data_IF_917088292332
#
_entry.id   IF_917088292332
#
_cell.length_a   1.000
_cell.length_b   1.000
_cell.length_c   1.000
_cell.angle_alpha   90.00
_cell.angle_beta   90.00
_cell.angle_gamma   90.00
#
_symmetry.space_group_name_H-M   'P 1'
#
loop_
_entity.id
_entity.type
_entity.pdbx_description
1 polymer ?
#
# COMPACT_ATOMS: atom_id res chain seq x y z
N UNK A 1 5.24 28.48 -2.37
CA UNK A 1 4.67 28.10 -3.54
C UNK A 1 3.47 28.81 -3.57
N UNK A 2 3.11 29.15 -4.83
CA UNK A 2 1.74 29.69 -4.82
C UNK A 2 0.74 28.78 -5.15
N UNK A 3 -0.33 28.98 -5.00
CA UNK A 3 -1.71 28.31 -5.24
C UNK A 3 -2.31 28.78 -6.23
N UNK A 4 -2.78 27.67 -6.92
CA UNK A 4 -3.60 27.57 -8.36
C UNK A 4 -4.34 27.43 -8.10
N UNK A 5 -6.13 27.35 -9.04
CA UNK A 5 -7.38 27.49 -9.09
C UNK A 5 -7.37 26.05 -8.49
N UNK A 6 -6.74 24.89 -9.00
CA UNK A 6 -7.23 23.90 -8.26
C UNK A 6 -6.61 22.95 -7.06
N UNK A 7 -5.39 24.12 -7.16
CA UNK A 7 -5.71 24.11 -5.11
C UNK A 7 -6.83 24.53 -4.35
N UNK A 8 -7.28 25.66 -4.39
CA UNK A 8 -8.39 26.00 -4.08
C UNK A 8 -9.32 25.91 -4.12
N UNK A 9 -10.03 25.33 -5.03
CA UNK A 9 -11.06 24.44 -5.84
C UNK A 9 -11.22 22.99 -4.53
N UNK A 10 -9.55 22.14 -4.75
CA UNK A 10 -9.66 21.06 -3.87
C UNK A 10 -10.07 21.59 -2.86
N UNK A 11 -9.02 22.21 -1.85
CA UNK A 11 -9.61 22.95 -0.77
C UNK A 11 -10.33 22.76 -0.02
N UNK A 12 -11.62 23.57 -1.19
CA UNK A 12 -12.84 23.90 -0.46
C UNK A 12 -13.83 22.49 -0.99
N UNK A 13 -13.83 21.65 -1.13
CA UNK A 13 -14.49 20.46 -1.69
C UNK A 13 -14.06 19.47 -0.94
N UNK A 14 -12.82 19.30 -0.80
CA UNK A 14 -12.00 18.45 0.58
C UNK A 14 -11.20 18.62 1.52
N UNK A 15 -12.42 19.54 2.35
CA UNK A 15 -11.30 20.29 4.01
C UNK A 15 -11.24 18.92 4.53
N UNK A 16 -9.93 18.90 5.08
CA UNK A 16 -9.67 18.03 5.72
C UNK A 16 -8.72 16.64 5.45
N UNK A 17 -8.80 16.78 4.33
CA UNK A 17 -8.43 15.83 3.48
C UNK A 17 -7.39 16.17 2.06
N UNK A 18 -7.22 17.07 2.37
CA UNK A 18 -5.85 17.70 1.27
C UNK A 18 -4.50 17.85 1.64
N UNK A 19 -3.82 17.36 1.69
CA UNK A 19 -1.93 17.83 1.62
C UNK A 19 -1.17 18.12 0.84
N UNK A 20 -0.41 19.12 1.10
CA UNK A 20 0.67 19.37 0.23
C UNK A 20 1.83 18.18 -0.17
N UNK A 21 1.84 18.24 -1.72
CA UNK A 21 2.85 16.71 -1.88
C UNK A 21 4.44 16.95 -1.45
N UNK A 22 4.69 18.37 -1.71
CA UNK A 22 6.04 18.64 -1.72
C UNK A 22 6.28 18.01 -0.19
N UNK A 23 5.29 17.79 1.00
CA UNK A 23 5.79 17.88 2.50
C UNK A 23 6.06 16.34 2.26
N UNK A 24 4.98 15.88 1.96
CA UNK A 24 4.71 14.25 1.89
C UNK A 24 6.10 13.33 1.41
N UNK A 25 7.06 14.18 0.30
CA UNK A 25 7.86 13.44 -0.53
C UNK A 25 9.03 13.76 0.41
N UNK A 26 9.20 15.29 1.20
CA UNK A 26 9.99 15.50 2.47
C UNK A 26 10.54 14.85 3.68
N UNK A 27 9.22 13.97 3.77
CA UNK A 27 9.27 13.62 4.98
C UNK A 27 9.22 12.24 5.36
N UNK A 28 8.97 11.39 3.82
CA UNK A 28 8.66 9.96 3.37
C UNK A 28 10.21 9.33 3.19
N UNK A 29 11.40 10.50 3.06
CA UNK A 29 12.80 9.82 2.78
C UNK A 29 13.30 10.23 3.96
N UNK A 30 13.19 10.38 5.19
CA UNK A 30 13.77 10.82 6.70
C UNK A 30 13.61 10.20 7.31
N UNK A 31 11.85 9.00 7.40
CA UNK A 31 11.46 8.62 8.73
C UNK A 31 11.58 7.09 7.94
N UNK A 32 11.78 5.84 8.62
CA UNK A 32 11.94 4.46 8.19
C UNK A 32 10.10 3.76 8.51
N UNK A 33 9.19 4.23 7.53
CA UNK A 33 7.80 4.03 7.53
C UNK A 33 7.72 4.70 6.10
N UNK A 34 6.18 3.85 5.71
CA UNK A 34 5.86 3.79 4.58
C UNK A 34 5.16 5.40 4.14
N UNK A 35 5.70 5.81 3.20
CA UNK A 35 5.06 7.20 2.66
C UNK A 35 3.43 7.11 2.70
N UNK A 36 2.63 6.57 2.95
CA UNK A 36 1.03 6.68 3.48
C UNK A 36 1.07 7.06 4.80
N UNK A 37 2.10 6.62 6.03
CA UNK A 37 1.74 6.72 7.30
C UNK A 37 2.09 8.05 7.46
N UNK A 38 3.26 9.26 6.41
CA UNK A 38 3.77 10.07 7.23
C UNK A 38 2.64 10.58 6.23
N UNK A 39 2.32 11.01 5.22
CA UNK A 39 1.20 11.16 4.91
C UNK A 39 -0.17 11.47 5.51
N UNK A 40 -0.63 10.07 6.63
CA UNK A 40 -1.60 10.38 7.20
C UNK A 40 -1.23 11.38 8.21
N UNK A 41 -0.32 11.50 8.87
CA UNK A 41 0.13 12.45 10.21
C UNK A 41 0.37 13.62 9.28
N UNK A 42 0.62 14.13 8.49
CA UNK A 42 0.29 15.18 7.59
C UNK A 42 -1.09 15.46 7.23
N UNK A 43 -1.59 14.96 6.72
CA UNK A 43 -3.52 14.90 6.37
C UNK A 43 -3.72 15.65 7.30
N UNK A 44 -3.60 14.58 8.96
CA UNK A 44 -4.44 15.44 10.42
C UNK A 44 -3.57 16.29 10.47
N UNK A 45 -2.64 16.82 10.87
CA UNK A 45 -2.71 18.31 11.44
C UNK A 45 -1.66 19.44 10.85
N UNK A 46 -1.95 18.72 9.10
CA UNK A 46 -1.47 19.94 8.12
C UNK A 46 -2.87 20.28 7.18
N UNK A 47 -3.58 19.19 7.12
CA UNK A 47 -4.79 19.81 5.76
C UNK A 47 -5.67 20.97 5.80
N UNK A 48 -4.66 22.10 6.13
CA UNK A 48 -5.23 23.24 5.51
C UNK A 48 -4.32 24.28 4.25
N UNK A 49 -4.58 24.84 3.68
CA UNK A 49 -3.80 26.07 2.88
C UNK A 49 -3.66 27.09 3.66
N UNK A 50 -3.87 27.46 4.61
CA UNK A 50 -3.27 28.49 5.33
C UNK A 50 -1.91 27.94 6.17
N UNK A 51 -0.45 28.71 5.08
CA UNK A 51 0.82 28.08 5.78
C UNK A 51 1.33 28.42 7.00
N UNK A 52 0.46 29.05 7.88
CA UNK A 52 0.77 29.70 9.43
C UNK A 52 -0.02 27.74 10.00
N UNK A 53 -0.91 27.53 9.54
CA UNK A 53 -1.42 26.61 10.10
C UNK A 53 -0.99 25.10 9.71
N UNK A 54 -0.09 24.98 8.94
CA UNK A 54 0.60 24.31 8.29
C UNK A 54 1.74 24.07 9.07
N UNK A 55 2.62 25.47 9.34
CA UNK A 55 3.88 25.52 10.13
C UNK A 55 3.88 24.96 11.50
N UNK A 56 2.66 25.34 11.65
CA UNK A 56 2.04 24.55 13.74
C UNK A 56 2.48 23.29 13.07
N UNK A 57 1.59 22.65 12.50
CA UNK A 57 1.33 21.39 11.95
C UNK A 57 2.10 20.37 11.69
N UNK A 58 3.56 20.99 11.10
CA UNK A 58 4.55 20.47 10.96
C UNK A 58 5.23 20.52 12.48
N UNK A 59 5.66 21.45 12.80
CA UNK A 59 6.33 21.00 14.26
C UNK A 59 5.37 19.76 15.20
N UNK A 60 4.43 19.73 15.17
CA UNK A 60 3.76 17.95 15.60
C UNK A 60 3.55 17.21 15.16
N UNK A 61 3.81 16.79 13.75
CA UNK A 61 4.20 15.93 12.83
C UNK A 61 5.56 15.34 13.54
N UNK A 62 6.71 16.35 12.83
CA UNK A 62 8.10 16.33 13.15
C UNK A 62 8.47 15.58 14.48
N UNK A 63 7.99 16.06 14.95
CA UNK A 63 8.16 15.46 17.07
C UNK A 63 7.01 14.20 17.24
N UNK A 64 6.08 13.90 16.34
CA UNK A 64 5.53 12.34 16.30
C UNK A 64 6.68 11.80 15.70
N UNK A 65 6.92 11.88 14.50
CA UNK A 65 7.79 11.06 13.75
C UNK A 65 9.17 10.81 14.65
N UNK A 66 9.84 11.94 14.97
CA UNK A 66 11.25 11.55 15.81
C UNK A 66 10.76 11.02 17.06
N UNK A 67 10.20 11.44 18.00
CA UNK A 67 10.14 10.54 18.78
C UNK A 67 9.14 8.60 19.19
N UNK A 68 8.91 8.69 17.63
CA UNK A 68 7.96 7.83 18.12
C UNK A 68 8.18 6.22 16.60
N UNK A 69 9.48 6.49 15.37
CA UNK A 69 9.90 6.09 15.08
C UNK A 69 11.20 5.66 15.15
N UNK A 70 11.40 4.27 15.07
CA UNK A 70 12.70 3.18 15.33
C UNK A 70 13.36 3.38 14.10
N UNK A 71 14.13 4.21 14.43
CA UNK A 71 15.67 3.90 13.28
C UNK A 71 16.85 2.48 14.18
N UNK A 72 17.04 2.19 12.59
CA UNK A 72 17.97 1.01 12.90
C UNK A 72 19.27 1.19 13.37
N UNK A 73 19.06 0.34 15.03
CA UNK A 73 20.17 0.24 15.69
C UNK A 73 19.72 1.08 16.78
N UNK A 74 18.44 1.62 16.84
CA UNK A 74 17.37 2.37 18.64
C UNK A 74 16.52 1.12 19.17
N UNK A 75 16.84 0.27 18.40
CA UNK A 75 15.95 -0.65 19.10
C UNK A 75 15.49 -1.03 20.33
N UNK A 76 16.95 -1.05 20.74
CA UNK A 76 17.13 -1.28 22.21
C UNK A 76 17.07 -0.26 23.23
N UNK A 77 17.33 0.80 22.66
CA UNK A 77 16.68 1.97 23.32
C UNK A 77 15.49 2.30 23.38
N UNK A 78 14.76 2.17 22.44
CA UNK A 78 13.05 1.96 22.87
C UNK A 78 12.91 1.17 23.65
N UNK A 79 13.29 -0.12 23.70
CA UNK A 79 12.98 -0.63 24.79
C UNK A 79 13.39 -0.86 26.05
N UNK A 80 14.42 0.00 26.19
CA UNK A 80 15.11 0.48 27.54
C UNK A 80 14.27 1.60 28.12
N UNK A 81 13.47 2.31 27.59
CA UNK A 81 12.74 3.51 27.51
C UNK A 81 11.75 2.97 27.95
N UNK A 82 10.92 1.85 27.68
CA UNK A 82 9.49 1.35 27.93
C UNK A 82 9.60 0.77 29.32
N UNK A 83 11.12 0.35 29.50
CA UNK A 83 11.32 -0.55 31.27
C UNK A 83 11.35 0.75 32.03
N UNK A 84 12.09 1.69 31.78
CA UNK A 84 12.29 2.48 32.96
C UNK A 84 11.29 3.42 32.95
N UNK A 85 10.11 4.25 31.73
CA UNK A 85 8.99 4.96 31.77
C UNK A 85 7.90 4.25 32.21
N UNK A 86 7.47 2.89 32.17
CA UNK A 86 6.79 1.75 31.96
C UNK A 86 6.38 2.10 30.78
N UNK A 87 6.39 2.71 29.96
CA UNK A 87 5.44 2.74 28.55
C UNK A 87 5.69 3.68 27.79
N UNK A 88 5.93 3.70 26.46
CA UNK A 88 6.42 4.32 25.29
C UNK A 88 5.49 3.93 24.36
N UNK A 89 5.54 5.00 23.49
CA UNK A 89 4.45 5.10 22.05
C UNK A 89 5.51 5.11 20.87
N UNK A 90 5.47 4.41 19.89
CA UNK A 90 5.88 3.57 18.80
C UNK A 90 5.20 4.28 17.63
N UNK A 91 5.54 4.33 16.31
CA UNK A 91 4.86 3.89 15.28
C UNK A 91 5.21 2.47 14.60
N UNK A 92 4.13 1.39 14.02
CA UNK A 92 4.96 0.28 13.57
C UNK A 92 4.24 -0.62 13.01
N UNK A 93 4.27 -1.66 12.60
CA UNK A 93 3.02 -2.47 11.63
C UNK A 93 3.03 -3.77 12.96
N UNK A 94 1.76 -3.77 13.16
CA UNK A 94 1.16 -4.67 14.04
C UNK A 94 0.72 -6.04 13.76
N UNK A 95 1.28 -7.10 13.97
CA UNK A 95 0.95 -8.52 13.12
C UNK A 95 0.55 -9.30 14.91
N UNK A 96 -0.47 -10.44 14.39
CA UNK A 96 -0.56 -10.89 15.83
C UNK A 96 -0.99 -12.10 15.17
N UNK A 97 -0.49 -13.23 16.20
CA UNK A 97 -0.99 -14.91 16.02
C UNK A 97 -1.36 -15.66 17.23
N UNK A 98 -2.23 -16.50 16.98
CA UNK A 98 -2.64 -17.46 17.91
C UNK A 98 -1.43 -18.21 18.63
N UNK A 99 -1.23 -18.33 19.78
CA UNK A 99 -0.20 -19.28 20.67
C UNK A 99 -0.83 -20.16 21.27
N UNK A 100 -1.01 -21.37 20.44
CA UNK A 100 -2.10 -22.22 20.94
C UNK A 100 -1.19 -23.17 22.41
N UNK A 101 -0.10 -22.83 22.77
CA UNK A 101 0.59 -23.42 23.94
C UNK A 101 -0.16 -22.53 25.07
N UNK A 102 -0.10 -21.67 24.95
CA UNK A 102 -0.92 -20.15 26.01
C UNK A 102 -2.45 -19.72 25.80
N UNK A 103 -3.22 -20.64 24.90
CA UNK A 103 -4.35 -19.94 24.42
C UNK A 103 -4.57 -18.47 24.62
N UNK A 104 -3.93 -17.19 23.75
CA UNK A 104 -3.68 -16.44 23.73
C UNK A 104 -2.97 -15.87 22.99
N UNK A 105 -3.67 -14.40 22.45
CA UNK A 105 -2.94 -13.96 21.45
C UNK A 105 -1.43 -13.36 21.83
N UNK A 106 -0.16 -13.10 20.71
CA UNK A 106 0.65 -12.73 21.13
C UNK A 106 0.84 -12.14 19.59
N UNK A 107 1.34 -10.47 19.90
CA UNK A 107 1.78 -9.92 18.77
C UNK A 107 3.29 -9.72 18.38
N UNK A 108 3.30 -8.94 17.14
CA UNK A 108 5.14 -9.23 16.36
C UNK A 108 4.75 -7.21 16.09
N UNK A 109 6.26 -6.76 16.72
CA UNK A 109 6.35 -5.55 16.46
C UNK A 109 7.81 -5.70 15.96
N UNK A 110 7.88 -5.89 14.40
CA UNK A 110 9.21 -5.65 13.74
C UNK A 110 10.39 -4.45 13.95
N UNK A 111 9.62 -3.23 14.57
CA UNK A 111 10.32 -1.91 14.33
C UNK A 111 11.38 -2.10 15.74
N UNK A 112 10.89 -2.89 16.93
CA UNK A 112 11.50 -3.17 18.08
C UNK A 112 11.98 -5.27 18.01
N UNK A 113 12.38 -5.26 16.55
CA UNK A 113 12.77 -7.06 16.69
C UNK A 113 11.75 -7.79 18.08
N UNK A 114 10.82 -7.40 18.29
CA UNK A 114 9.60 -8.29 19.15
C UNK A 114 8.89 -9.11 18.70
N UNK A 115 8.74 -10.42 18.90
CA UNK A 115 7.74 -11.82 18.05
C UNK A 115 6.82 -11.95 19.07
N UNK A 116 6.79 -12.41 20.27
CA UNK A 116 6.18 -12.61 21.62
C UNK A 116 5.30 -11.15 22.54
N UNK A 117 5.23 -10.04 21.72
CA UNK A 117 4.63 -9.40 22.58
C UNK A 117 3.04 -9.83 23.50
N UNK A 118 2.80 -8.89 24.24
CA UNK A 118 1.27 -9.69 24.95
C UNK A 118 0.29 -8.77 24.31
N UNK A 119 -1.07 -8.97 23.92
CA UNK A 119 -2.05 -7.70 23.43
C UNK A 119 -2.97 -8.49 24.43
N UNK A 120 -4.43 -7.61 24.23
CA UNK A 120 -5.53 -8.20 24.36
C UNK A 120 -6.80 -8.79 23.46
N UNK A 121 -7.10 -10.07 23.64
CA UNK A 121 -8.12 -10.40 22.46
C UNK A 121 -9.26 -9.57 22.32
N UNK A 122 -9.66 -8.42 22.78
CA UNK A 122 -10.55 -7.53 22.99
C UNK A 122 -9.88 -6.61 21.52
N UNK A 123 -8.65 -6.32 21.51
CA UNK A 123 -7.89 -5.40 20.30
C UNK A 123 -7.87 -6.05 19.53
N UNK A 124 -7.91 -7.60 19.28
CA UNK A 124 -7.05 -8.20 18.22
C UNK A 124 -8.45 -8.41 17.64
N UNK A 125 -9.65 -8.89 18.28
CA UNK A 125 -11.14 -9.20 17.45
C UNK A 125 -11.55 -7.65 16.88
N UNK A 126 -11.20 -6.67 17.56
CA UNK A 126 -11.24 -5.42 16.67
C UNK A 126 -10.84 -4.86 15.84
N UNK A 127 -9.55 -5.30 15.43
CA UNK A 127 -8.66 -5.42 14.47
C UNK A 127 -8.29 -6.57 13.93
N UNK A 128 -8.77 -7.62 12.97
CA UNK A 128 -8.65 -9.04 12.30
C UNK A 128 -7.59 -9.02 11.59
N UNK A 129 -7.45 -7.67 11.20
CA UNK A 129 -6.16 -7.84 9.76
C UNK A 129 -4.77 -7.75 11.01
N UNK A 130 -4.88 -7.83 12.05
CA UNK A 130 -3.41 -7.93 12.58
C UNK A 130 -3.22 -9.24 12.80
N UNK A 131 -4.10 -10.32 11.91
CA UNK A 131 -4.16 -11.97 12.33
C UNK A 131 -3.38 -12.66 11.06
N UNK A 132 -3.41 -11.26 9.72
CA UNK A 132 -3.42 -11.70 8.50
C UNK A 132 -1.45 -10.99 8.36
N UNK A 133 -1.75 -10.10 7.64
CA UNK A 133 -0.38 -9.32 6.81
C UNK A 133 0.14 -8.18 8.39
N UNK A 134 -0.89 -7.62 9.13
CA UNK A 134 -1.10 -6.54 9.92
C UNK A 134 -1.48 -5.52 9.70
N UNK A 135 -1.19 -4.29 10.13
CA UNK A 135 -1.73 -2.61 9.39
C UNK A 135 -0.23 -1.66 10.71
N UNK A 136 -0.16 -0.84 9.95
CA UNK A 136 0.61 0.59 10.42
C UNK A 136 -0.53 1.30 11.96
N UNK A 137 -0.11 1.29 12.73
CA UNK A 137 -0.61 1.53 13.86
C UNK A 137 0.31 2.60 14.81
N UNK A 138 -0.19 3.36 15.64
CA UNK A 138 0.70 3.82 16.58
C UNK A 138 0.11 2.86 17.78
N UNK A 139 1.19 2.80 18.45
CA UNK A 139 1.33 1.42 19.30
C UNK A 139 1.96 1.97 20.71
N UNK A 140 0.80 2.01 21.47
CA UNK A 140 1.35 2.26 23.21
C UNK A 140 2.01 0.37 23.46
N UNK A 141 3.31 0.84 23.54
CA UNK A 141 4.19 -0.20 24.38
C UNK A 141 4.75 -0.31 25.83
N UNK A 142 4.01 -1.19 26.81
CA UNK A 142 4.28 -1.09 28.17
C UNK A 142 5.11 -2.14 28.51
N UNK A 143 6.25 -2.24 29.67
CA UNK A 143 6.64 -2.95 30.01
C UNK A 143 7.12 -3.36 31.72
N UNK A 144 6.18 -4.95 31.82
CA UNK A 144 6.14 -4.95 33.20
C UNK A 144 7.35 -6.08 33.53
N UNK A 145 7.83 -4.91 34.82
CA UNK A 145 9.50 -5.78 35.41
C UNK A 145 8.69 -7.58 36.28
N UNK A 146 7.69 -7.28 36.89
CA UNK A 146 7.17 -8.50 37.44
C UNK A 146 7.24 -9.82 36.62
N UNK A 147 6.52 -9.44 35.48
CA UNK A 147 6.21 -10.48 34.67
C UNK A 147 7.74 -11.00 33.74
N UNK A 148 8.60 -9.73 33.68
CA UNK A 148 10.10 -10.05 33.56
C UNK A 148 10.79 -11.28 33.92
N UNK A 149 10.40 -11.39 35.71
CA UNK A 149 11.02 -12.56 36.45
C UNK A 149 10.22 -13.95 36.33
N UNK A 150 9.00 -14.01 35.90
CA UNK A 150 8.58 -14.88 35.99
C UNK A 150 8.62 -16.56 34.62
N UNK A 151 8.82 -17.42 34.84
CA UNK A 151 9.33 -18.71 33.76
C UNK A 151 8.92 -18.42 32.74
N UNK A 152 9.43 -17.57 31.70
CA UNK A 152 8.95 -17.54 30.49
C UNK A 152 7.75 -16.38 30.30
N UNK A 153 7.88 -15.50 30.75
CA UNK A 153 7.28 -14.58 30.96
C UNK A 153 7.55 -13.41 29.86
N UNK A 154 6.10 -12.73 29.27
CA UNK A 154 6.54 -11.55 28.47
C UNK A 154 6.40 -10.66 28.43
N UNK A 155 7.64 -9.66 28.64
CA UNK A 155 7.06 -8.37 30.02
C UNK A 155 7.03 -7.45 28.92
N UNK A 156 7.20 -7.22 27.96
CA UNK A 156 6.36 -6.64 26.95
C UNK A 156 5.01 -6.72 26.25
N UNK A 157 3.90 -5.61 26.78
CA UNK A 157 2.52 -6.05 26.11
C UNK A 157 1.65 -4.24 25.30
N UNK A 158 0.96 -4.70 24.25
CA UNK A 158 0.55 -3.72 23.51
C UNK A 158 -0.65 -3.11 24.45
N UNK A 159 -0.84 -2.64 25.23
CA UNK A 159 -1.79 -1.60 26.11
C UNK A 159 -3.03 -0.66 25.57
N UNK A 160 -2.48 -0.31 24.68
CA UNK A 160 -3.39 0.47 22.99
C UNK A 160 -3.16 0.60 21.87
N UNK A 161 -3.30 0.47 20.60
CA UNK A 161 -2.88 0.94 19.42
C UNK A 161 -4.42 1.70 18.52
N UNK A 162 -3.17 2.48 17.54
CA UNK A 162 -4.34 3.63 16.81
C UNK A 162 -4.13 3.28 15.20
N UNK A 163 -5.25 2.22 14.25
CA UNK A 163 -4.46 2.17 13.24
C UNK A 163 -4.49 3.66 12.39
N UNK A 164 -3.38 3.97 12.08
CA UNK A 164 -3.05 4.83 10.76
C UNK A 164 -3.85 4.82 9.54
N UNK A 165 -5.01 5.16 9.77
CA UNK A 165 -6.38 5.35 8.71
C UNK A 165 -7.14 5.89 8.90
N UNK A 166 -7.41 6.85 8.13
CA UNK A 166 -8.52 7.55 8.17
C UNK A 166 -9.89 7.18 8.15
N UNK A 167 -10.35 6.47 8.90
CA UNK A 167 -12.01 5.53 9.00
C UNK A 167 -12.86 6.86 9.34
N UNK A 168 -13.69 7.08 8.11
CA UNK A 168 -14.40 7.61 8.44
C UNK A 168 -16.38 6.38 6.93
N UNK A 169 -16.89 6.34 8.38
CA UNK A 169 -18.13 5.53 7.15
C UNK A 169 -18.73 6.49 5.69
N UNK A 170 -18.32 7.59 5.78
CA UNK A 170 -19.16 8.22 4.56
C UNK A 170 -17.99 8.80 3.68
N UNK A 171 -17.07 8.33 3.46
CA UNK A 171 -15.87 8.71 2.60
C UNK A 171 -16.41 8.84 1.37
N UNK A 172 -17.41 7.86 0.23
CA UNK A 172 -17.53 7.41 -0.87
C UNK A 172 -18.55 9.11 -1.30
N UNK A 173 -19.51 9.44 0.27
CA UNK A 173 -20.45 10.63 -0.13
C UNK A 173 -19.92 11.94 0.19
N UNK A 174 -18.51 12.01 0.38
CA UNK A 174 -17.30 13.46 0.48
C UNK A 174 -17.01 12.60 -0.68
N UNK A 175 -16.35 11.79 -1.48
CA UNK A 175 -15.62 12.16 -2.59
C UNK A 175 -16.95 12.52 -4.28
N UNK A 176 -17.57 11.80 -3.81
CA UNK A 176 -19.14 12.41 -4.68
C UNK A 176 -19.48 13.55 -4.66
N UNK A 177 -20.03 14.45 -3.42
CA UNK A 177 -19.93 15.55 -3.64
C UNK A 177 -18.50 16.82 -3.73
N UNK A 178 -17.57 16.32 -3.26
CA UNK A 178 -16.67 16.89 -3.76
C UNK A 178 -16.12 17.20 -5.47
N UNK A 179 -16.77 15.67 -5.52
CA UNK A 179 -16.11 16.05 -7.29
C UNK A 179 -17.25 16.63 -8.31
N UNK A 180 -18.17 17.26 -7.87
CA UNK A 180 -19.14 18.02 -8.55
C UNK A 180 -18.88 18.88 -8.90
N UNK A 181 -17.69 19.57 -8.29
CA UNK A 181 -17.29 20.74 -8.11
C UNK A 181 -16.21 20.75 -9.30
N UNK A 182 -15.83 19.59 -9.79
CA UNK A 182 -14.35 19.59 -11.03
C UNK A 182 -15.38 19.22 -12.31
N UNK A 183 -14.40 19.59 -13.18
CA UNK A 183 -14.80 18.86 -14.71
C UNK A 183 -14.11 18.47 -15.02
N UNK A 184 -14.07 17.10 -16.18
CA UNK A 184 -13.33 15.67 -15.94
C UNK A 184 -11.63 15.97 -16.12
N UNK A 185 -11.20 16.90 -16.70
CA UNK A 185 -9.57 17.24 -16.80
C UNK A 185 -9.22 17.45 -15.42
N UNK A 186 -9.90 18.85 -14.97
CA UNK A 186 -9.68 18.80 -13.32
C UNK A 186 -9.65 17.74 -12.54
N UNK A 187 -10.57 16.91 -12.91
CA UNK A 187 -10.93 15.79 -11.84
C UNK A 187 -9.46 14.95 -11.34
N UNK A 188 -9.05 14.63 -13.36
CA UNK A 188 -7.50 13.53 -13.33
C UNK A 188 -6.55 14.28 -13.12
N UNK A 189 -6.51 15.80 -13.35
CA UNK A 189 -5.42 16.63 -12.69
C UNK A 189 -5.74 16.11 -11.09
N UNK A 190 -6.57 15.90 -10.39
CA UNK A 190 -6.60 16.04 -8.68
C UNK A 190 -6.06 14.91 -8.20
N UNK A 191 -6.73 13.96 -9.41
CA UNK A 191 -6.05 12.34 -9.38
C UNK A 191 -4.57 12.14 -8.84
N UNK A 192 -3.87 12.65 -10.59
CA UNK A 192 -2.61 12.81 -10.43
C UNK A 192 -1.89 13.45 -9.96
N UNK A 193 -2.29 14.69 -9.42
CA UNK A 193 -1.83 15.24 -8.21
C UNK A 193 -1.80 14.41 -6.62
N UNK A 194 -2.80 13.44 -6.61
CA UNK A 194 -3.21 12.87 -4.91
C UNK A 194 -1.95 11.55 -5.14
N UNK A 195 -1.84 11.32 -6.41
CA UNK A 195 -0.30 10.16 -6.04
C UNK A 195 0.85 10.75 -6.34
N UNK A 196 0.72 12.09 -6.44
CA UNK A 196 2.25 13.17 -6.36
C UNK A 196 2.78 13.55 -7.98
N UNK A 197 1.95 12.90 -8.62
CA UNK A 197 2.56 13.64 -10.01
C UNK A 197 1.87 14.98 -10.27
N UNK A 198 2.66 15.57 -10.96
CA UNK A 198 2.64 17.00 -11.59
C UNK A 198 1.66 17.04 -13.22
N UNK A 199 0.48 17.35 -13.05
CA UNK A 199 0.16 16.66 -14.70
C UNK A 199 0.50 17.67 -15.92
N UNK A 200 0.99 19.00 -15.14
CA UNK A 200 1.21 19.72 -16.67
C UNK A 200 2.67 19.24 -17.11
N UNK A 201 3.80 18.42 -16.33
CA UNK A 201 4.59 18.08 -17.04
C UNK A 201 4.70 16.81 -17.64
N UNK A 202 3.46 16.52 -17.98
CA UNK A 202 3.20 14.67 -18.25
C UNK A 202 2.23 14.88 -19.78
N UNK A 203 2.60 14.56 -20.52
CA UNK A 203 1.76 14.01 -21.94
C UNK A 203 1.03 13.54 -21.74
N UNK A 204 -0.41 14.30 -22.53
CA UNK A 204 -1.71 13.11 -22.04
C UNK A 204 -1.55 11.89 -22.09
N UNK A 205 -0.59 11.08 -23.16
CA UNK A 205 -0.65 9.75 -23.13
C UNK A 205 0.22 9.14 -21.62
N UNK A 206 1.10 9.84 -21.23
CA UNK A 206 1.84 9.36 -19.69
C UNK A 206 0.50 9.56 -18.54
N UNK A 207 0.04 10.59 -18.79
CA UNK A 207 -0.95 11.21 -17.84
C UNK A 207 -2.75 9.91 -17.96
N UNK A 208 -2.76 9.42 -18.81
CA UNK A 208 -3.54 8.40 -18.85
C UNK A 208 -3.38 6.72 -18.46
N UNK A 209 -1.41 6.58 -18.87
CA UNK A 209 -1.02 6.04 -18.45
C UNK A 209 -1.22 5.48 -16.43
N UNK A 210 -0.89 6.52 -15.75
CA UNK A 210 -1.22 7.25 -14.43
C UNK A 210 -2.44 6.64 -14.04
N UNK A 211 -3.75 6.73 -14.72
CA UNK A 211 -4.83 7.00 -14.66
C UNK A 211 -5.21 5.01 -14.36
N UNK A 212 -4.35 4.58 -15.42
CA UNK A 212 -4.53 2.71 -15.75
C UNK A 212 -4.21 2.30 -14.26
N UNK A 213 -2.40 3.05 -14.09
CA UNK A 213 -2.52 2.47 -12.53
C UNK A 213 -2.93 2.53 -11.96
N UNK A 214 -4.08 2.83 -11.61
CA UNK A 214 -5.33 3.19 -10.63
C UNK A 214 -6.70 2.71 -10.54
N UNK A 215 -7.18 2.01 -11.57
CA UNK A 215 -8.09 0.71 -11.78
C UNK A 215 -8.06 -0.30 -11.46
N UNK A 216 -6.97 -0.78 -10.92
CA UNK A 216 -6.96 -2.23 -9.85
C UNK A 216 -7.37 -1.56 -9.00
N UNK A 217 -6.99 -0.49 -7.78
CA UNK A 217 -7.52 -0.39 -7.17
C UNK A 217 -9.40 -0.19 -6.98
N UNK A 218 -9.74 0.21 -7.85
CA UNK A 218 -11.14 0.68 -7.55
C UNK A 218 -12.22 -0.67 -8.88
N UNK A 219 -11.63 -1.84 -9.13
CA UNK A 219 -12.05 -2.67 -10.11
C UNK A 219 -11.60 -4.06 -9.41
N UNK A 220 -12.60 -4.88 -8.89
CA UNK A 220 -12.63 -5.66 -8.47
C UNK A 220 -11.94 -6.93 -9.35
N UNK A 221 -10.82 -7.89 -9.13
CA UNK A 221 -9.76 -8.67 -9.91
C UNK A 221 -9.59 -8.44 -11.18
N UNK A 222 -8.98 -6.89 -11.62
CA UNK A 222 -8.33 -6.16 -12.70
C UNK A 222 -6.92 -6.75 -12.73
N UNK A 223 -7.07 -7.65 -13.69
CA UNK A 223 -5.43 -8.01 -14.15
C UNK A 223 -5.17 -7.38 -15.12
N UNK A 224 -4.00 -6.40 -14.49
CA UNK A 224 -3.33 -5.72 -15.30
C UNK A 224 -1.38 -6.16 -15.77
N UNK A 225 -1.03 -5.88 -17.19
CA UNK A 225 0.43 -5.84 -17.25
C UNK A 225 0.82 -4.39 -17.17
N UNK A 226 2.22 -4.07 -16.94
CA UNK A 226 2.65 -3.26 -17.26
C UNK A 226 4.24 -3.36 -17.51
N UNK A 227 4.24 -2.95 -18.54
CA UNK A 227 6.07 -3.04 -19.12
C UNK A 227 6.01 -1.87 -20.04
N UNK A 228 7.88 -1.57 -19.62
CA UNK A 228 8.80 0.06 -20.32
C UNK A 228 10.08 -0.27 -19.98
N UNK A 229 10.31 0.78 -20.06
CA UNK A 229 11.70 1.39 -19.64
C UNK A 229 11.84 1.32 -18.28
N UNK A 230 13.27 1.15 -17.26
CA UNK A 230 13.48 1.30 -16.04
C UNK A 230 12.72 3.11 -15.95
N UNK A 231 12.77 3.27 -14.30
CA UNK A 231 12.52 4.55 -14.00
C UNK A 231 11.48 5.45 -14.06
N UNK A 232 10.55 4.51 -14.77
CA UNK A 232 9.06 5.36 -14.44
C UNK A 232 7.91 5.04 -13.27
N UNK A 233 8.72 4.89 -12.22
CA UNK A 233 8.01 5.22 -11.12
C UNK A 233 6.73 3.93 -11.20
N UNK A 234 7.20 2.83 -11.99
CA UNK A 234 5.78 1.81 -12.17
C UNK A 234 5.50 1.23 -10.50
N UNK A 235 6.36 0.70 -9.98
CA UNK A 235 6.27 -0.05 -8.52
C UNK A 235 5.80 1.32 -7.35
N UNK A 236 5.90 2.44 -7.84
CA UNK A 236 5.82 3.30 -7.06
C UNK A 236 4.11 3.27 -6.17
N UNK A 237 3.16 3.43 -7.18
CA UNK A 237 1.97 3.29 -6.77
C UNK A 237 1.25 2.28 -5.86
N UNK A 238 1.87 1.18 -6.20
CA UNK A 238 0.97 -0.10 -5.31
C UNK A 238 2.26 -0.54 -4.35
N UNK A 239 3.27 -0.12 -4.19
CA UNK A 239 4.12 0.29 -2.64
C UNK A 239 3.96 1.31 -1.58
N UNK A 240 3.91 2.76 -2.20
CA UNK A 240 3.57 3.59 -1.16
C UNK A 240 2.31 4.00 -1.18
N UNK A 241 1.73 4.41 -1.64
CA UNK A 241 -0.47 4.84 -1.86
C UNK A 241 -1.31 4.22 -1.51
N UNK A 242 -1.19 3.50 -0.95
CA UNK A 242 -2.48 2.19 -0.93
C UNK A 242 -1.75 1.57 0.33
N UNK A 243 -2.41 1.82 1.13
CA UNK A 243 -2.21 0.24 2.37
C UNK A 243 -3.15 -1.04 2.02
N UNK A 244 -3.50 -1.23 0.94
CA UNK A 244 -4.41 -2.39 0.35
C UNK A 244 -4.14 -3.11 -1.25
N UNK A 245 -2.91 -2.42 -1.24
CA UNK A 245 -1.56 -3.18 -1.74
C UNK A 245 -0.57 -4.09 -1.56
N UNK A 246 -0.38 -5.10 -1.99
CA UNK A 246 0.65 -5.92 -1.50
C UNK A 246 1.87 -6.13 -2.74
N UNK A 247 3.34 -5.40 -2.74
CA UNK A 247 4.03 -5.60 -3.65
C UNK A 247 4.85 -7.09 -3.43
N UNK A 248 4.96 -7.98 -4.35
CA UNK A 248 5.85 -8.91 -4.38
C UNK A 248 7.28 -8.62 -5.15
N UNK A 249 8.66 -8.96 -4.65
CA UNK A 249 9.82 -8.07 -5.80
C UNK A 249 10.23 -9.39 -5.95
N UNK A 250 10.18 -10.13 -6.98
CA UNK A 250 11.42 -11.21 -7.65
C UNK A 250 10.71 -12.63 -6.97
N UNK A 251 11.47 -13.41 -7.72
CA UNK A 251 11.57 -14.87 -6.87
C UNK A 251 10.85 -15.78 -6.82
N UNK A 252 10.29 -16.46 -6.06
CA UNK A 252 9.49 -17.54 -5.92
C UNK A 252 8.46 -17.60 -5.12
N UNK A 253 7.38 -16.64 -5.52
CA UNK A 253 5.48 -17.03 -5.41
C UNK A 253 5.53 -18.01 -5.12
N UNK A 254 4.81 -18.37 -4.09
CA UNK A 254 4.23 -19.81 -3.64
C UNK A 254 2.50 -20.05 -3.98
N UNK A 255 2.00 -21.11 -4.59
CA UNK A 255 0.75 -20.99 -4.25
C UNK A 255 0.08 -21.14 -3.39
N UNK A 256 0.56 -21.34 -2.13
CA UNK A 256 0.12 -21.27 -0.39
C UNK A 256 0.04 -19.63 -0.19
N UNK A 257 1.10 -18.92 -0.60
CA UNK A 257 1.20 -17.31 -0.51
C UNK A 257 0.35 -16.68 -0.97
N UNK A 258 -0.03 -17.11 -2.41
CA UNK A 258 -0.88 -16.14 -3.21
C UNK A 258 -2.71 -16.61 -2.88
N UNK A 259 -2.64 -17.71 -2.60
CA UNK A 259 -4.31 -18.46 -2.95
C UNK A 259 -4.41 -19.10 -1.32
N UNK A 260 -3.98 -20.22 -0.87
CA UNK A 260 -4.17 -20.75 0.04
C UNK A 260 -3.47 -21.52 0.68
N UNK A 261 -2.74 -21.32 2.22
CA UNK A 261 -2.23 -22.40 2.74
C UNK A 261 -3.61 -23.83 3.05
N UNK A 262 -2.89 -24.65 2.36
CA UNK A 262 -3.72 -25.81 2.48
C UNK A 262 -3.72 -26.66 4.18
N UNK A 263 -2.31 -26.31 5.04
CA UNK A 263 -1.67 -26.60 6.37
C UNK A 263 -2.79 -26.20 7.45
N UNK A 264 -2.73 -24.87 6.93
CA UNK A 264 -3.54 -23.96 7.86
C UNK A 264 -4.93 -23.63 7.48
N UNK A 265 -5.62 -23.49 6.18
CA UNK A 265 -6.58 -22.91 5.92
C UNK A 265 -6.30 -21.61 5.55
N UNK A 266 -5.65 -20.86 6.03
CA UNK A 266 -4.92 -19.55 6.09
C UNK A 266 -5.02 -18.60 4.09
N UNK A 267 -6.18 -17.90 4.56
CA UNK A 267 -6.24 -17.14 2.60
C UNK A 267 -4.91 -16.68 2.23
N UNK A 268 -4.67 -16.83 1.02
CA UNK A 268 -3.63 -16.29 0.75
C UNK A 268 -3.61 -14.28 0.31
N UNK A 269 -2.52 -14.03 -1.03
CA UNK A 269 -2.69 -12.40 -0.75
C UNK A 269 -4.03 -12.19 -1.91
N UNK A 270 -4.29 -12.78 -2.66
CA UNK A 270 -5.85 -12.46 -3.45
C UNK A 270 -6.91 -12.50 -2.64
N UNK A 271 -6.79 -12.84 -1.58
CA UNK A 271 -8.08 -12.76 -0.66
C UNK A 271 -8.02 -11.01 0.07
N UNK A 272 -6.77 -10.99 0.69
CA UNK A 272 -6.57 -10.01 1.35
C UNK A 272 -6.55 -8.71 1.25
N UNK A 273 -6.44 -8.38 0.19
CA UNK A 273 -5.45 -7.25 -0.89
C UNK A 273 -6.30 -7.03 -2.05
N UNK A 274 -6.49 -5.83 -2.00
CA UNK A 274 -7.38 -4.82 -3.04
C UNK A 274 -6.79 -5.18 -5.04
N UNK A 275 -5.02 -5.42 -4.23
CA UNK A 275 -4.24 -5.32 -5.18
C UNK A 275 -2.86 -6.25 -5.04
N UNK A 276 -2.58 -7.13 -5.89
CA UNK A 276 -1.77 -8.28 -5.70
C UNK A 276 -0.43 -7.37 -6.94
N UNK A 277 0.57 -7.34 -6.37
CA UNK A 277 1.71 -6.25 -7.55
C UNK A 277 2.92 -7.54 -7.51
N UNK A 278 3.14 -7.84 -8.74
CA UNK A 278 4.85 -8.61 -8.74
C UNK A 278 5.29 -7.93 -10.15
N UNK A 279 6.68 -7.05 -8.91
CA UNK A 279 7.40 -6.64 -9.56
C UNK A 279 8.45 -7.19 -10.15
N UNK A 280 9.49 -6.71 -11.04
CA UNK A 280 10.06 -7.77 -11.60
C UNK A 280 9.75 -9.04 -12.28
N UNK A 281 8.37 -8.99 -12.84
CA UNK A 281 7.89 -10.04 -13.45
C UNK A 281 8.54 -11.38 -14.26
N UNK A 282 9.47 -10.90 -14.89
CA UNK A 282 10.19 -12.00 -15.61
C UNK A 282 11.26 -12.77 -14.34
N UNK A 283 11.22 -12.35 -13.20
CA UNK A 283 12.33 -13.32 -12.07
C UNK A 283 11.12 -13.83 -11.31
N UNK A 284 9.33 -13.83 -11.91
CA UNK A 284 9.21 -14.63 -10.54
C UNK A 284 8.68 -16.42 -11.81
N UNK A 285 8.43 -17.34 -10.32
CA UNK A 285 8.62 -18.86 -10.60
C UNK A 285 7.72 -19.17 -9.60
N UNK A 286 6.73 -19.99 -9.96
CA UNK A 286 5.95 -20.71 -9.17
C UNK A 286 6.59 -21.94 -8.38
N UNK A 287 6.24 -22.27 -7.41
CA UNK A 287 6.93 -23.67 -6.55
C UNK A 287 6.14 -24.53 -7.30
N UNK A 288 4.49 -24.87 -7.78
CA UNK A 288 4.16 -26.35 -8.07
C UNK A 288 3.84 -25.67 -9.98
N UNK A 289 4.24 -26.61 -10.55
CA UNK A 289 3.73 -26.55 -12.30
C UNK A 289 2.38 -25.88 -12.26
N UNK A 290 1.32 -25.97 -11.36
CA UNK A 290 0.11 -25.98 -11.50
C UNK A 290 -0.29 -24.41 -11.32
N UNK A 291 0.80 -23.92 -10.64
CA UNK A 291 0.76 -22.29 -10.12
C UNK A 291 -0.12 -21.49 -10.67
N UNK A 292 0.72 -21.08 -12.57
CA UNK A 292 0.17 -20.69 -13.56
C UNK A 292 -1.37 -21.10 -13.67
N UNK A 293 -1.99 -22.18 -13.74
CA UNK A 293 -3.22 -22.82 -14.05
C UNK A 293 -4.24 -22.36 -13.10
N UNK A 294 -3.75 -22.25 -11.72
CA UNK A 294 -4.80 -21.70 -10.77
C UNK A 294 -4.84 -20.29 -10.87
N UNK A 295 -3.76 -19.44 -11.55
CA UNK A 295 -3.72 -17.92 -11.31
C UNK A 295 -4.59 -17.80 -12.41
N UNK A 296 -4.79 -18.28 -13.65
CA UNK A 296 -5.52 -18.62 -14.73
C UNK A 296 -6.94 -18.72 -14.61
N UNK A 297 -7.59 -19.69 -13.71
CA UNK A 297 -8.62 -20.03 -13.22
C UNK A 297 -9.31 -18.51 -12.72
N UNK A 298 -8.46 -18.50 -11.23
CA UNK A 298 -8.73 -17.12 -10.56
C UNK A 298 -8.93 -15.94 -11.38
N UNK A 299 -8.04 -15.51 -12.27
CA UNK A 299 -8.00 -14.60 -12.89
C UNK A 299 -9.24 -14.21 -14.17
N UNK A 300 -10.03 -15.26 -14.39
CA UNK A 300 -10.90 -15.57 -15.40
C UNK A 300 -12.45 -15.23 -14.29
N UNK A 301 -12.17 -16.30 -13.19
CA UNK A 301 -13.70 -16.08 -12.72
C UNK A 301 -13.74 -15.56 -10.70
N UNK A 302 -12.82 -14.83 -10.19
CA UNK A 302 -12.63 -14.31 -9.11
C UNK A 302 -12.51 -15.48 -8.23
N UNK A 303 -12.23 -17.32 -8.34
CA UNK A 303 -12.24 -17.97 -8.11
C UNK A 303 -11.14 -19.38 -8.03
N UNK A 304 -10.57 -19.48 -7.20
CA UNK A 304 -9.68 -20.90 -7.42
C UNK A 304 -10.26 -21.90 -6.61
N UNK A 305 -9.87 -23.44 -6.43
CA UNK A 305 -9.99 -24.19 -5.82
C UNK A 305 -8.99 -24.85 -5.41
N UNK A 306 -8.65 -25.10 -4.05
CA UNK A 306 -7.60 -26.01 -4.03
C UNK A 306 -8.32 -27.07 -2.53
N UNK A 307 -8.37 -28.46 -3.19
CA UNK A 307 -8.81 -29.18 -2.34
C UNK A 307 -10.71 -29.34 -2.37
N UNK A 308 -11.42 -29.59 -1.60
CA UNK A 308 -12.93 -29.80 -1.42
C UNK A 308 -13.68 -28.48 -1.53
N UNK A 309 -13.62 -27.15 -1.41
CA UNK A 309 -13.96 -25.65 -1.30
C UNK A 309 -13.52 -24.94 -2.26
N UNK A 310 -14.46 -24.28 -2.99
CA UNK A 310 -13.89 -23.09 -3.80
C UNK A 310 -13.76 -21.58 -2.98
N UNK A 311 -13.14 -20.91 -3.24
CA UNK A 311 -12.49 -19.77 -2.80
C UNK A 311 -13.01 -18.75 -3.60
N UNK A 312 -13.65 -18.06 -3.62
CA UNK A 312 -14.18 -16.73 -4.03
C UNK A 312 -12.84 -15.80 -3.28
N UNK A 313 -12.17 -14.53 -4.24
CA UNK A 313 -11.36 -13.77 -3.62
C UNK A 313 -11.42 -12.04 -5.04
N UNK A 314 -11.43 -11.59 -4.59
CA UNK A 314 -11.63 -10.19 -5.13
C UNK A 314 -10.27 -8.83 -5.83
N UNK A 315 -8.75 -9.71 -5.28
CA UNK A 315 -7.55 -8.81 -5.69
C UNK A 315 -7.29 -9.12 -6.84
N UNK A 316 -6.73 -7.85 -7.21
CA UNK A 316 -6.38 -7.51 -8.67
C UNK A 316 -5.14 -7.98 -8.90
N UNK A 317 -4.75 -8.74 -10.15
CA UNK A 317 -2.93 -8.85 -10.42
C UNK A 317 -2.47 -7.95 -11.26
N UNK A 318 -1.38 -7.41 -10.42
CA UNK A 318 -0.54 -6.42 -11.57
C UNK A 318 0.69 -7.27 -11.74
N UNK A 319 1.24 -6.89 -12.81
CA UNK A 319 2.57 -7.62 -13.38
C UNK A 319 3.46 -6.45 -13.99
N UNK A 320 4.05 -5.96 -13.78
CA UNK A 320 5.36 -5.20 -13.53
C UNK A 320 6.82 -5.33 -14.60
N UNK A 321 7.18 -5.38 -15.44
CA UNK A 321 8.56 -5.70 -15.81
C UNK A 321 9.41 -4.64 -16.37
N UNK A 322 10.41 -4.62 -17.36
CA UNK A 322 11.44 -3.93 -17.51
C UNK A 322 11.16 -4.64 -19.35
N UNK A 323 10.75 -3.83 -20.29
CA UNK A 323 11.10 -3.90 -21.50
C UNK A 323 11.91 -2.76 -22.10
N UNK A 324 13.25 -3.95 -22.38
CA UNK A 324 14.20 -3.45 -22.94
C UNK A 324 14.92 -3.66 -24.37
N UNK A 325 13.68 -3.63 -25.10
CA UNK A 325 13.84 -3.48 -26.58
C UNK A 325 13.19 -2.84 -27.40
N UNK A 326 13.33 -2.19 -28.36
CA UNK A 326 12.57 -0.81 -29.66
C UNK A 326 10.90 -1.76 -29.82
N UNK A 327 9.89 -1.34 -29.14
CA UNK A 327 8.88 -1.74 -29.44
C UNK A 327 8.43 -1.78 -30.18
N UNK A 328 8.63 -1.18 -31.80
CA UNK A 328 8.22 -1.83 -32.70
C UNK A 328 9.00 -2.60 -33.87
N UNK A 329 10.11 -2.61 -33.33
CA UNK A 329 11.00 -3.57 -33.61
C UNK A 329 10.56 -5.07 -33.31
N UNK A 330 10.15 -5.27 -32.16
CA UNK A 330 9.65 -5.68 -31.01
C UNK A 330 8.24 -7.05 -31.56
N UNK A 331 7.27 -5.65 -32.11
CA UNK A 331 5.71 -5.79 -32.82
C UNK A 331 5.74 -6.57 -33.82
N UNK A 332 6.93 -6.75 -34.51
CA UNK A 332 7.56 -7.18 -35.76
C UNK A 332 7.84 -8.84 -35.74
N UNK A 333 8.90 -8.97 -34.41
CA UNK A 333 9.37 -10.22 -34.25
C UNK A 333 8.71 -10.99 -33.45
N UNK A 334 7.77 -10.64 -32.41
CA UNK A 334 6.62 -11.36 -31.36
C UNK A 334 5.57 -10.43 -30.95
N UNK A 335 5.45 -10.46 -29.69
CA UNK A 335 4.73 -10.41 -28.80
C UNK A 335 5.01 -8.97 -27.60
N UNK A 336 4.53 -8.37 -27.55
CA UNK A 336 4.73 -7.28 -26.50
C UNK A 336 4.79 -8.05 -24.85
N UNK A 337 4.48 -9.10 -24.58
CA UNK A 337 4.90 -9.91 -23.17
C UNK A 337 6.18 -10.93 -23.00
N UNK A 338 6.71 -10.64 -24.00
CA UNK A 338 8.51 -11.35 -23.88
C UNK A 338 9.12 -11.26 -22.45
N UNK A 339 9.08 -10.52 -21.79
CA UNK A 339 9.51 -10.14 -19.94
C UNK A 339 8.95 -10.65 -19.30
N UNK A 340 8.02 -11.69 -19.88
CA UNK A 340 6.54 -12.84 -18.35
C UNK A 340 7.74 -13.59 -18.59
N UNK A 341 7.53 -14.72 -17.58
CA UNK A 341 7.89 -16.38 -17.87
C UNK A 341 7.30 -16.96 -18.08
N UNK A 342 8.11 -17.75 -19.40
CA UNK A 342 7.89 -18.92 -20.52
C UNK A 342 5.92 -19.47 -20.28
N UNK A 343 6.18 -19.94 -18.66
CA UNK A 343 4.73 -20.48 -18.77
C UNK A 343 3.81 -19.64 -18.88
N UNK A 344 3.52 -18.03 -18.56
CA UNK A 344 3.08 -17.45 -18.86
C UNK A 344 3.19 -16.37 -20.43
N UNK A 345 3.78 -16.46 -20.81
CA UNK A 345 4.45 -15.78 -22.08
C UNK A 345 4.35 -16.28 -23.38
N UNK A 346 3.91 -17.74 -23.11
CA UNK A 346 3.45 -18.34 -24.20
C UNK A 346 2.21 -19.24 -24.18
N UNK A 347 1.76 -18.74 -23.29
CA UNK A 347 0.18 -19.18 -23.01
C UNK A 347 -1.17 -18.34 -23.27
N UNK A 348 -1.36 -18.40 -24.62
CA UNK A 348 -2.39 -17.20 -24.83
C UNK A 348 -3.70 -17.27 -23.97
N UNK A 349 -4.10 -18.46 -23.36
CA UNK A 349 -5.41 -18.31 -22.44
C UNK A 349 -4.74 -17.44 -21.44
N UNK A 350 -3.61 -17.48 -20.77
CA UNK A 350 -3.45 -16.12 -19.73
C UNK A 350 -3.77 -14.79 -20.48
N UNK A 351 -2.84 -14.70 -21.80
CA UNK A 351 -2.91 -13.26 -22.03
C UNK A 351 -4.41 -12.69 -22.12
N UNK A 352 -5.52 -13.98 -22.89
CA UNK A 352 -6.84 -13.44 -23.02
C UNK A 352 -7.70 -13.16 -21.41
N UNK A 353 -6.85 -13.70 -20.43
CA UNK A 353 -7.65 -12.76 -19.05
C UNK A 353 -6.87 -11.65 -18.64
N UNK A 354 -5.64 -10.53 -19.41
CA UNK A 354 -5.32 -9.75 -19.40
C UNK A 354 -6.46 -8.47 -19.51
N UNK A 355 -6.58 -7.25 -18.79
CA UNK A 355 -7.79 -6.78 -18.98
C UNK A 355 -7.08 -5.81 -19.71
N UNK A 356 -6.13 -5.02 -19.26
CA UNK A 356 -5.05 -3.92 -20.02
C UNK A 356 -3.67 -4.56 -19.89
N UNK A 357 -2.93 -3.48 -21.17
CA UNK A 357 -1.34 -3.38 -20.86
C UNK A 357 -1.36 -2.23 -20.90
N UNK A 358 -1.00 -1.62 -19.71
CA UNK A 358 -0.41 -0.24 -19.76
C UNK A 358 1.35 0.16 -20.68
N UNK A 359 1.12 0.57 -21.77
CA UNK A 359 2.44 1.10 -22.31
C UNK A 359 3.69 1.43 -21.34
N UNK A 360 4.38 1.17 -20.88
CA UNK A 360 5.29 1.95 -20.11
C UNK A 360 6.34 2.61 -20.60
N UNK A 361 6.13 2.81 -21.90
CA UNK A 361 7.53 3.62 -22.84
C UNK A 361 6.62 4.82 -23.10
N UNK A 362 5.21 4.81 -23.16
CA UNK A 362 4.97 6.22 -22.94
C UNK A 362 5.00 7.35 -21.95
N UNK A 363 5.41 6.29 -20.73
CA UNK A 363 5.49 7.55 -19.29
C UNK A 363 7.20 7.67 -19.36
N UNK A 364 7.54 9.01 -18.67
CA UNK A 364 8.84 9.35 -18.37
C UNK A 364 9.46 8.94 -18.04
N UNK A 365 10.44 9.05 -18.27
CA UNK A 365 11.51 8.99 -17.01
C UNK A 365 11.55 9.49 -16.02
N UNK A 366 11.53 9.36 -14.50
CA UNK A 366 10.69 10.48 -13.71
C UNK A 366 12.00 11.19 -13.22
N UNK A 367 12.14 12.56 -13.55
CA UNK A 367 13.21 13.74 -12.63
C UNK A 367 11.83 14.41 -11.53
N UNK A 368 12.66 13.88 -10.33
CA UNK A 368 12.22 14.53 -9.10
C UNK A 368 11.64 16.17 -9.04
N UNK A 369 11.88 16.81 -9.69
CA UNK A 369 12.13 18.42 -9.84
C UNK A 369 10.98 18.64 -11.10
N UNK A 370 10.77 17.40 -11.60
CA UNK A 370 9.95 18.16 -12.82
C UNK A 370 8.67 17.36 -12.54
N UNK A 371 8.79 16.19 -12.15
CA UNK A 371 7.51 14.90 -12.67
C UNK A 371 6.31 15.02 -11.44
N UNK A 372 7.21 15.46 -10.36
CA UNK A 372 6.47 15.17 -8.94
C UNK A 372 5.85 16.80 -8.98
N UNK A 373 4.76 16.89 -8.33
CA UNK A 373 3.91 18.28 -8.02
C UNK A 373 3.92 18.76 -6.37
N UNK A 374 4.04 19.77 -6.55
CA UNK A 374 4.41 20.58 -5.11
C UNK A 374 3.01 20.92 -4.70
N UNK A 375 2.16 20.89 -5.22
CA UNK A 375 0.68 21.49 -4.90
C UNK A 375 -0.19 20.18 -3.94
N UNK A 376 -1.01 20.16 -4.12
CA UNK A 376 -1.89 19.73 -2.75
C UNK A 376 -3.05 18.94 -3.64
N UNK A 377 -3.17 17.51 -3.09
CA UNK A 377 -3.89 16.63 -3.47
C UNK A 377 -4.54 15.57 -2.42
N UNK A 378 -5.17 15.27 -2.80
CA UNK A 378 -6.07 14.08 -1.37
C UNK A 378 -4.97 13.26 -0.32
N UNK A 379 -5.19 12.86 0.44
CA UNK A 379 -4.76 11.86 1.54
C UNK A 379 -4.62 10.85 0.70
N UNK A 380 -3.30 10.37 1.14
CA UNK A 380 -3.80 9.18 0.18
C UNK A 380 -4.33 7.80 0.62
N UNK A 381 -4.68 8.24 2.39
CA UNK A 381 -5.81 7.38 2.80
C UNK A 381 -6.62 7.31 2.47
N UNK A 382 -7.30 8.57 2.37
CA UNK A 382 -8.73 8.71 2.18
C UNK A 382 -9.43 8.38 0.55
N UNK A 383 -8.26 8.53 -0.74
CA UNK A 383 -8.37 8.22 -1.63
C UNK A 383 -8.34 6.49 -2.01
N UNK A 384 -7.08 5.80 -0.94
CA UNK A 384 -7.60 4.54 -1.00
C UNK A 384 -8.47 3.54 -0.42
N UNK A 385 -8.87 4.26 0.44
CA UNK A 385 -10.14 4.31 0.99
C UNK A 385 -11.66 4.11 0.13
N UNK A 386 -11.43 5.69 -0.37
CA UNK A 386 -12.76 5.71 -1.66
C UNK A 386 -12.41 4.87 -2.61
N UNK A 387 -10.94 3.99 -2.91
CA UNK A 387 -10.87 3.24 -4.10
C UNK A 387 -11.59 1.84 -3.71
N UNK A 388 -10.89 1.45 -2.43
CA UNK A 388 -11.52 -0.16 -2.23
C UNK A 388 -12.61 -0.16 -2.13
N UNK A 389 -13.36 0.94 -1.64
CA UNK A 389 -15.30 0.79 -1.54
C UNK A 389 -15.98 1.35 -2.80
N UNK A 390 -15.33 1.77 -3.76
CA UNK A 390 -15.72 1.54 -5.21
C UNK A 390 -15.72 0.42 -6.02
N UNK A 391 -15.19 -0.66 -5.39
CA UNK A 391 -14.73 -1.82 -5.67
C UNK A 391 -15.77 -2.71 -6.13
N UNK A 392 -16.55 -2.68 -7.38
CA UNK A 392 -17.84 -3.25 -7.64
C UNK A 392 -17.88 -4.76 -8.14
#
# INVERSE_FOLDING_TARGET
>A
MELDNLDRVAASAFEGYMVRKDLVRKYSRQYPVPTYVVEFLLGRYCASIDEREIEEGLTIVERQLADRTVRTGEEELFKARARDRGSIKLIDIVRAKLDAKTDSFVSELPSLALKDVRIDDGLVKQHERMLTDGFYAEVTLSYDAAIAQEKGGRPFAIDSLRAIQLSKADVLDTLKRGRHDFTTEEWKHVLLRSVGLEPAALSQRAQLVALVRMVPFVERNYNMVELGPRGTGKSHLFQQISPYAHLISGGKATVAKMFVNNNTGQRGLVCQYDVVCFDEISGVSFDQKDGVNILKGYMESGEFSRGKESIRAEGGIVMIGNLDVEVEHQQRVGHLLSPLPPEMRDDTAFMDRIHAYASGWDFPKLNPNEHFTDHFGLVSDFLSECWSRLRT
#
